data_IF_424885430542
#
_entry.id   IF_424885430542
#
_cell.length_a   1.000
_cell.length_b   1.000
_cell.length_c   1.000
_cell.angle_alpha   90.00
_cell.angle_beta   90.00
_cell.angle_gamma   90.00
#
_symmetry.space_group_name_H-M   'P 1'
#
loop_
_entity.id
_entity.type
_entity.pdbx_description
1 polymer ?
#
# COMPACT_ATOMS: atom_id res chain seq x y z
N UNK A 1 19.67 -4.19 4.63
CA UNK A 1 18.87 -5.06 3.98
C UNK A 1 19.62 -5.05 2.55
N UNK A 2 19.54 -6.60 1.80
CA UNK A 2 19.79 -6.95 0.25
C UNK A 2 18.28 -6.07 -0.73
N UNK A 3 18.99 -5.76 -1.54
CA UNK A 3 17.95 -5.32 -2.65
C UNK A 3 16.82 -6.64 -3.24
N UNK A 4 17.24 -7.75 -2.60
CA UNK A 4 16.00 -8.76 -2.85
C UNK A 4 15.34 -9.09 -2.13
N UNK A 5 15.23 -8.91 -0.36
CA UNK A 5 14.56 -8.17 0.49
C UNK A 5 13.75 -6.93 0.83
N UNK A 6 14.39 -5.81 0.22
CA UNK A 6 13.63 -5.01 -0.50
C UNK A 6 12.28 -4.97 -1.18
N UNK A 7 13.04 -5.58 -2.45
CA UNK A 7 11.80 -5.87 -3.19
C UNK A 7 10.34 -6.64 -2.97
N UNK A 8 10.39 -7.99 -1.72
CA UNK A 8 10.01 -8.45 -1.15
C UNK A 8 8.92 -8.07 -0.35
N UNK A 9 9.34 -6.96 0.65
CA UNK A 9 9.06 -5.73 1.13
C UNK A 9 8.61 -5.02 0.24
N UNK A 10 8.29 -4.54 -0.15
CA UNK A 10 7.45 -3.53 -0.99
C UNK A 10 6.47 -4.08 -2.08
N UNK A 11 6.71 -5.68 -2.41
CA UNK A 11 5.61 -6.37 -2.88
C UNK A 11 4.42 -6.14 -1.34
N UNK A 12 4.94 -6.94 -0.66
CA UNK A 12 4.45 -7.01 0.86
C UNK A 12 3.53 -6.03 0.93
N UNK A 13 4.09 -4.64 1.15
CA UNK A 13 3.63 -3.27 1.38
C UNK A 13 2.37 -3.30 -0.03
N UNK A 14 2.75 -3.72 -1.06
CA UNK A 14 1.41 -3.48 -2.66
C UNK A 14 0.27 -4.15 -2.17
N UNK A 15 0.35 -5.40 -1.77
CA UNK A 15 -0.45 -6.02 -1.25
C UNK A 15 -1.22 -6.14 -0.05
N UNK A 16 -0.73 -5.46 0.71
CA UNK A 16 -1.68 -4.83 1.89
C UNK A 16 -2.34 -3.78 1.73
N UNK A 17 -1.42 -2.72 0.94
CA UNK A 17 -2.39 -2.02 0.30
C UNK A 17 -4.26 -2.01 -0.46
N UNK A 18 -3.69 -2.72 -1.41
CA UNK A 18 -4.99 -3.72 -2.21
C UNK A 18 -5.67 -4.28 -0.92
N UNK A 19 -5.62 -5.09 0.06
CA UNK A 19 -6.66 -5.47 0.63
C UNK A 19 -7.12 -4.55 1.85
N UNK A 20 -6.34 -3.45 2.28
CA UNK A 20 -7.03 -2.76 2.88
C UNK A 20 -8.14 -1.53 2.11
N UNK A 21 -8.14 -1.42 1.02
CA UNK A 21 -8.81 -0.87 0.21
C UNK A 21 -9.48 -1.20 -0.09
N UNK A 22 -9.69 -2.85 -0.37
CA UNK A 22 -11.07 -3.37 -0.73
C UNK A 22 -12.06 -3.83 0.22
N UNK A 23 -11.13 -3.94 1.76
CA UNK A 23 -11.81 -4.06 3.23
C UNK A 23 -12.30 -2.53 3.57
N UNK A 24 -12.62 -1.43 2.70
CA UNK A 24 -13.16 0.08 2.69
C UNK A 24 -13.83 0.42 1.53
N UNK A 25 -14.22 -0.89 0.68
CA UNK A 25 -15.48 -0.53 0.03
C UNK A 25 -14.67 -0.14 -1.71
N UNK A 26 -13.00 -0.66 -1.55
CA UNK A 26 -12.76 -0.18 -3.44
C UNK A 26 -12.21 0.84 -3.82
N UNK A 27 -12.89 2.33 -3.01
CA UNK A 27 -12.22 3.36 -3.04
C UNK A 27 -11.89 4.44 -1.79
N UNK A 28 -11.06 5.45 -2.12
CA UNK A 28 -10.83 5.75 -1.04
C UNK A 28 -9.73 7.23 -1.40
N UNK A 29 -9.94 8.54 -0.72
CA UNK A 29 -8.97 9.26 -0.72
C UNK A 29 -7.68 8.89 -0.51
N UNK A 30 -6.77 9.58 -1.02
CA UNK A 30 -5.38 9.02 -0.58
C UNK A 30 -5.08 9.01 0.80
N UNK A 31 -5.76 10.58 1.46
CA UNK A 31 -4.98 11.17 2.85
C UNK A 31 -5.72 10.14 3.95
N UNK A 32 -6.58 9.52 3.60
CA UNK A 32 -7.38 8.18 4.95
C UNK A 32 -6.83 7.01 4.35
N UNK A 33 -6.35 6.54 3.44
CA UNK A 33 -5.53 5.53 3.47
C UNK A 33 -4.68 4.71 4.40
N UNK A 34 -4.44 4.13 4.87
CA UNK A 34 -3.94 4.03 6.36
C UNK A 34 -2.18 3.38 5.95
N UNK A 35 -2.44 2.26 5.05
CA UNK A 35 -1.40 1.80 4.90
C UNK A 35 -0.38 2.54 4.06
N UNK A 36 -0.92 3.10 3.42
CA UNK A 36 -0.59 4.19 2.15
C UNK A 36 0.54 5.20 2.80
N UNK A 37 -0.05 6.07 3.60
CA UNK A 37 -0.13 6.70 5.01
C UNK A 37 1.16 6.50 5.88
N UNK A 38 1.06 5.16 6.36
CA UNK A 38 2.55 4.16 7.36
C UNK A 38 3.60 4.43 6.33
N UNK A 39 3.72 3.61 5.32
CA UNK A 39 4.75 3.80 3.82
C UNK A 39 5.23 4.85 3.85
N UNK A 40 4.13 6.33 3.44
CA UNK A 40 4.46 7.48 3.00
C UNK A 40 5.68 7.90 4.67
N UNK A 41 4.86 7.64 5.67
CA UNK A 41 5.49 8.34 7.14
C UNK A 41 6.91 7.40 6.99
N UNK A 42 7.15 6.79 7.05
CA UNK A 42 8.64 5.25 7.77
C UNK A 42 9.23 4.94 6.52
N UNK A 43 8.78 4.57 5.35
CA UNK A 43 9.79 4.56 4.03
C UNK A 43 9.64 6.13 2.92
N UNK A 44 8.96 6.61 3.40
CA UNK A 44 9.14 8.26 2.88
C UNK A 44 7.94 7.92 1.47
N UNK A 45 7.41 9.65 0.88
CA UNK A 45 6.37 9.73 0.06
C UNK A 45 6.84 8.97 -1.19
N UNK A 46 8.07 8.94 -1.45
CA UNK A 46 8.68 8.45 -2.76
C UNK A 46 9.01 7.02 -3.00
N UNK A 47 8.37 6.21 -1.94
CA UNK A 47 8.27 4.97 -1.89
C UNK A 47 6.79 4.47 -2.25
N UNK A 48 5.82 4.86 -1.33
CA UNK A 48 4.57 4.87 -1.09
C UNK A 48 4.07 5.36 -2.91
N UNK A 49 4.16 6.79 -2.84
CA UNK A 49 4.02 7.00 -4.40
C UNK A 49 4.92 6.13 -5.70
N UNK A 50 5.53 5.28 -5.34
CA UNK A 50 6.57 4.33 -6.23
C UNK A 50 5.17 3.34 -6.15
N UNK A 51 5.23 2.76 -5.43
CA UNK A 51 4.04 1.31 -5.26
C UNK A 51 2.64 1.67 -5.27
N UNK A 52 2.23 2.83 -5.43
CA UNK A 52 0.84 3.62 -5.96
C UNK A 52 0.86 3.48 -7.56
N UNK A 53 2.20 3.86 -8.11
CA UNK A 53 2.41 4.20 -9.26
C UNK A 53 2.21 2.65 -9.99
N UNK A 54 3.28 2.05 -9.88
CA UNK A 54 3.23 0.61 -10.22
C UNK A 54 1.71 -0.37 -10.14
N UNK A 55 1.27 -0.47 -9.14
CA UNK A 55 -0.08 -0.92 -8.61
C UNK A 55 -1.32 -0.28 -10.13
N UNK A 56 -0.93 1.06 -10.74
CA UNK A 56 -1.99 1.87 -11.34
C UNK A 56 -1.60 1.18 -13.11
N UNK A 57 -0.13 1.52 -13.07
CA UNK A 57 0.49 0.73 -14.28
C UNK A 57 0.43 -0.58 -14.67
N UNK A 58 0.53 -1.89 -13.40
CA UNK A 58 -0.50 -2.85 -13.67
C UNK A 58 -1.75 -3.30 -13.59
N UNK A 59 -2.69 -2.32 -13.77
CA UNK A 59 -3.84 -2.21 -14.18
C UNK A 59 -4.88 -2.81 -12.48
N UNK A 60 -3.96 -2.26 -11.34
CA UNK A 60 -4.82 -2.89 -10.27
C UNK A 60 -5.66 -1.71 -9.52
N UNK A 61 -4.85 -0.32 -10.11
CA UNK A 61 -5.44 0.97 -9.09
C UNK A 61 -5.91 1.86 -10.58
N UNK A 62 -7.23 2.47 -10.11
CA UNK A 62 -7.36 4.01 -10.86
C UNK A 62 -6.92 5.03 -10.19
N UNK A 63 -6.81 5.79 -10.46
CA UNK A 63 -6.31 7.35 -9.60
C UNK A 63 -7.04 8.30 -10.27
N UNK A 64 -8.19 9.35 -9.94
CA UNK A 64 -9.02 9.88 -10.00
C UNK A 64 -8.94 11.34 -9.02
N UNK A 65 -8.08 12.12 -9.28
CA UNK A 65 -7.45 13.47 -8.16
C UNK A 65 -7.42 12.99 -6.98
N UNK A 66 -7.42 12.62 -5.85
CA UNK A 66 -7.46 12.72 -4.47
C UNK A 66 -7.85 11.16 -4.24
N UNK A 67 -8.53 10.45 -5.63
CA UNK A 67 -9.10 9.38 -5.10
C UNK A 67 -8.19 8.41 -5.84
N UNK A 68 -8.29 6.58 -4.86
CA UNK A 68 -7.49 5.79 -5.39
C UNK A 68 -8.68 4.63 -5.55
N UNK A 69 -9.14 4.24 -6.74
CA UNK A 69 -10.19 2.81 -6.78
C UNK A 69 -9.31 1.71 -7.01
N UNK A 70 -10.64 0.64 -6.62
CA UNK A 70 -9.25 -0.71 -7.20
C UNK A 70 -9.73 -0.60 -8.45
N UNK A 71 -9.25 -1.08 -9.64
CA UNK A 71 -9.91 -1.99 -10.87
C UNK A 71 -10.55 -3.22 -11.04
N UNK A 72 -10.14 -3.74 -10.42
CA UNK A 72 -10.99 -4.86 -9.95
C UNK A 72 -11.64 -5.70 -8.53
N UNK A 73 -12.52 -5.65 -7.92
CA UNK A 73 -12.79 -6.73 -6.69
C UNK A 73 -11.62 -7.40 -6.41
N UNK A 74 -11.52 -7.19 -4.86
CA UNK A 74 -10.03 -8.20 -4.55
C UNK A 74 -10.73 -8.53 -2.97
N UNK A 75 -11.00 -10.30 -3.05
CA UNK A 75 -11.25 -10.62 -1.94
C UNK A 75 -9.66 -10.81 -0.25
N UNK A 76 -10.02 -10.35 0.49
CA UNK A 76 -8.93 -10.29 1.49
C UNK A 76 -8.69 -11.26 2.12
N UNK A 77 -7.66 -11.45 2.03
CA UNK A 77 -7.49 -13.09 3.64
C UNK A 77 -7.15 -12.18 4.13
N UNK A 78 -7.03 -11.42 5.14
CA UNK A 78 -7.05 -10.58 6.03
C UNK A 78 -7.95 -9.58 6.98
N UNK A 79 -8.22 -9.34 8.44
CA UNK A 79 -8.96 -8.14 8.35
C UNK A 79 -8.01 -7.02 8.73
N UNK A 80 -8.53 -5.71 8.61
CA UNK A 80 -8.11 -4.35 8.70
C UNK A 80 -7.19 -4.50 10.06
N UNK A 81 -6.97 -4.81 10.90
CA UNK A 81 -6.23 -4.58 12.08
C UNK A 81 -5.15 -5.56 11.28
N UNK A 82 -5.28 -6.46 11.61
CA UNK A 82 -4.10 -7.29 10.96
C UNK A 82 -3.41 -6.53 9.69
N UNK A 83 -3.74 -6.25 8.65
CA UNK A 83 -2.95 -5.53 7.12
C UNK A 83 -2.53 -4.12 8.34
N UNK A 84 -3.15 -3.22 8.88
CA UNK A 84 -2.50 -2.25 9.30
C UNK A 84 -1.31 -2.33 10.57
N UNK A 85 -1.21 -3.48 11.06
CA UNK A 85 -0.27 -3.53 11.70
C UNK A 85 1.06 -4.00 11.28
N UNK A 86 0.65 -4.90 10.03
CA UNK A 86 1.72 -5.85 9.29
C UNK A 86 2.44 -4.39 8.31
N UNK A 87 1.81 -3.30 7.65
CA UNK A 87 2.47 -2.72 6.84
C UNK A 87 3.05 -1.86 7.50
N UNK A 88 2.72 -1.55 8.91
CA UNK A 88 3.53 0.16 9.60
C UNK A 88 4.81 -1.17 9.93
N UNK A 89 5.22 -2.33 10.69
CA UNK A 89 6.17 -3.38 10.70
C UNK A 89 6.90 -3.53 9.70
N UNK A 90 6.65 -3.97 8.42
CA UNK A 90 7.40 -4.05 7.12
C UNK A 90 7.79 -2.24 6.69
N UNK A 91 6.95 -1.20 6.49
CA UNK A 91 7.29 0.32 6.46
C UNK A 91 8.42 0.74 7.53
N UNK A 92 8.70 0.39 8.63
CA UNK A 92 9.49 1.02 9.39
C UNK A 92 10.73 -0.07 9.16
N UNK A 93 10.66 -0.73 8.82
CA UNK A 93 11.95 -2.15 8.28
C UNK A 93 12.56 -1.45 7.13
N UNK A 94 12.08 -0.49 6.23
CA UNK A 94 12.85 0.40 5.58
C UNK A 94 13.00 1.71 5.74
N UNK A 95 12.83 2.20 7.06
CA UNK A 95 13.53 3.62 7.58
C UNK A 95 14.72 2.91 7.53
N UNK A 96 15.21 4.40 6.83
CA UNK A 96 16.90 4.25 6.88
C UNK A 96 16.93 5.41 7.51
N UNK A 97 16.95 5.57 8.82
CA UNK A 97 17.73 7.06 9.53
C UNK A 97 18.79 7.35 8.69
#
# INVERSE_FOLDING_TARGET
MSGVDERRVLSELALLMLEELALRGGRIKAKHWRTYRAVSFWAGEGTASTIVKRLAEGGFLRIEGDYVELAKPIKPPRGLKEIEGRALALAKSLYKG
#
